data_IF_936306438470
#
_entry.id   IF_936306438470
#
_cell.length_a   1.000
_cell.length_b   1.000
_cell.length_c   1.000
_cell.angle_alpha   90.00
_cell.angle_beta   90.00
_cell.angle_gamma   90.00
#
_symmetry.space_group_name_H-M   'P 1'
#
loop_
_entity.id
_entity.type
_entity.pdbx_description
1 polymer ?
#
# COMPACT_ATOMS: atom_id res chain seq x y z
N UNK A 1 2.23 -5.93 -8.21
CA UNK A 1 2.52 -5.00 -9.61
C UNK A 1 3.44 -5.51 -10.29
N UNK A 2 2.30 -5.41 -11.34
CA UNK A 2 2.38 -5.60 -12.99
C UNK A 2 3.90 -4.58 -13.64
N UNK A 3 4.03 -5.00 -14.41
CA UNK A 3 5.23 -4.24 -14.67
C UNK A 3 5.20 -2.70 -15.54
N UNK A 4 4.07 -3.05 -15.87
CA UNK A 4 3.23 -1.18 -16.46
C UNK A 4 3.39 -0.24 -15.04
N UNK A 5 2.75 -1.03 -13.75
CA UNK A 5 2.76 -0.16 -12.73
C UNK A 5 4.01 -0.14 -12.23
N UNK A 6 4.73 -0.81 -12.05
CA UNK A 6 6.41 -0.45 -11.80
C UNK A 6 6.58 0.69 -12.79
N UNK A 7 6.54 0.75 -13.97
CA UNK A 7 7.46 1.82 -14.09
C UNK A 7 6.38 3.50 -14.27
N UNK A 8 5.17 2.99 -14.14
CA UNK A 8 4.37 4.42 -13.59
C UNK A 8 5.06 4.82 -12.19
N UNK A 9 5.19 3.93 -11.71
CA UNK A 9 5.50 4.14 -10.23
C UNK A 9 6.59 5.42 -10.11
N UNK A 10 7.59 4.40 -10.99
CA UNK A 10 9.25 5.25 -11.65
C UNK A 10 8.86 6.80 -12.08
N UNK A 11 8.00 6.93 -13.17
CA UNK A 11 8.34 8.22 -13.54
C UNK A 11 7.49 9.13 -12.70
N UNK A 12 6.40 9.10 -11.94
CA UNK A 12 5.78 9.43 -10.87
C UNK A 12 6.71 10.12 -9.71
N UNK A 13 8.00 9.26 -9.16
CA UNK A 13 9.29 9.46 -8.62
C UNK A 13 10.05 10.83 -9.27
N UNK A 14 10.18 9.84 -9.87
CA UNK A 14 11.34 11.01 -10.87
C UNK A 14 10.53 12.31 -11.51
N UNK A 15 9.01 12.34 -11.33
CA UNK A 15 8.27 13.82 -11.28
C UNK A 15 7.81 14.38 -9.95
N UNK A 16 8.58 13.47 -9.03
CA UNK A 16 8.05 13.86 -7.74
C UNK A 16 9.10 15.48 -7.18
N UNK A 17 7.97 16.60 -6.47
CA UNK A 17 8.33 17.60 -5.40
C UNK A 17 9.82 17.04 -4.84
N UNK A 18 10.77 18.31 -5.35
CA UNK A 18 12.14 18.46 -4.78
C UNK A 18 13.30 18.08 -6.24
N UNK A 19 12.72 17.43 -7.20
CA UNK A 19 13.24 16.58 -8.40
C UNK A 19 13.63 18.12 -8.93
N UNK A 20 14.34 17.88 -9.99
CA UNK A 20 15.20 19.10 -11.01
C UNK A 20 13.76 19.11 -12.05
N UNK A 21 13.52 18.10 -12.53
CA UNK A 21 12.33 18.19 -13.27
C UNK A 21 11.33 18.51 -13.11
N UNK A 22 10.44 18.05 -11.46
CA UNK A 22 9.46 18.65 -11.37
C UNK A 22 9.30 20.34 -11.11
N UNK A 23 10.60 20.77 -10.61
CA UNK A 23 10.69 22.34 -10.92
C UNK A 23 10.90 22.75 -11.91
N UNK A 24 11.13 22.24 -13.31
CA UNK A 24 11.03 22.69 -14.33
C UNK A 24 9.70 22.69 -14.56
N UNK A 25 9.14 21.40 -14.68
CA UNK A 25 7.88 21.37 -14.97
C UNK A 25 6.83 22.43 -14.09
N UNK A 26 6.97 22.96 -12.79
CA UNK A 26 5.95 23.95 -11.70
C UNK A 26 6.53 24.74 -12.74
N UNK A 27 7.71 25.49 -13.07
CA UNK A 27 7.80 26.71 -13.88
C UNK A 27 7.04 27.02 -15.13
N UNK A 28 6.85 25.66 -15.73
CA UNK A 28 6.25 25.43 -17.35
C UNK A 28 4.98 25.88 -16.47
N UNK A 29 4.04 25.81 -16.08
CA UNK A 29 2.99 25.90 -15.12
C UNK A 29 2.54 27.16 -14.65
N UNK A 30 3.64 27.70 -14.41
CA UNK A 30 3.58 29.10 -13.84
C UNK A 30 3.62 30.40 -14.99
N UNK A 31 4.35 29.88 -16.10
CA UNK A 31 4.32 30.30 -17.30
C UNK A 31 3.48 30.30 -18.31
N UNK A 32 2.30 29.24 -17.35
CA UNK A 32 1.00 29.69 -18.44
C UNK A 32 1.62 28.78 -20.03
N UNK A 33 2.49 27.64 -19.88
CA UNK A 33 3.02 27.13 -21.39
C UNK A 33 2.60 25.83 -21.61
N UNK A 34 2.55 24.99 -22.36
CA UNK A 34 1.96 23.82 -22.51
C UNK A 34 3.62 23.25 -22.88
N UNK A 35 3.59 22.18 -22.78
CA UNK A 35 4.98 21.39 -23.10
C UNK A 35 4.96 19.81 -23.66
N UNK A 36 5.41 19.06 -24.23
CA UNK A 36 5.47 17.71 -24.42
C UNK A 36 7.61 17.35 -24.13
N UNK A 37 7.43 16.21 -22.98
CA UNK A 37 8.87 16.27 -22.91
C UNK A 37 8.99 14.49 -22.91
N UNK A 38 9.65 13.83 -23.42
CA UNK A 38 10.18 12.24 -23.79
C UNK A 38 11.38 11.91 -22.59
N UNK A 39 11.73 11.35 -22.21
CA UNK A 39 12.59 10.41 -20.96
C UNK A 39 12.99 9.44 -21.47
N UNK A 40 14.28 8.93 -21.55
CA UNK A 40 14.69 7.63 -21.88
C UNK A 40 14.03 7.42 -23.37
N UNK A 41 14.79 5.82 -23.57
CA UNK A 41 14.38 5.11 -24.61
C UNK A 41 14.54 6.08 -25.49
N UNK A 42 16.09 6.88 -25.81
CA UNK A 42 16.01 8.02 -26.89
C UNK A 42 16.48 7.62 -28.24
N UNK A 43 16.63 6.72 -28.60
CA UNK A 43 16.50 5.75 -29.59
C UNK A 43 15.31 5.66 -30.46
N UNK A 44 14.79 5.01 -29.76
CA UNK A 44 13.13 4.83 -30.11
C UNK A 44 12.48 6.03 -30.79
N UNK A 45 12.46 7.16 -29.50
CA UNK A 45 11.42 8.28 -29.72
C UNK A 45 12.63 9.24 -30.85
N UNK A 46 13.91 9.40 -31.05
CA UNK A 46 13.93 10.12 -32.00
C UNK A 46 13.63 9.17 -33.77
N UNK A 47 13.81 7.84 -33.06
CA UNK A 47 13.18 7.64 -34.66
C UNK A 47 12.09 7.70 -34.87
N UNK A 48 11.16 7.85 -33.86
CA UNK A 48 9.69 8.35 -34.15
C UNK A 48 9.53 9.80 -34.42
N UNK A 49 9.93 10.43 -35.15
CA UNK A 49 9.99 11.86 -35.43
C UNK A 49 10.96 12.07 -36.00
N UNK A 50 10.88 13.44 -36.50
CA UNK A 50 12.12 14.34 -37.22
C UNK A 50 12.40 15.75 -37.29
N UNK A 51 13.11 16.47 -37.55
CA UNK A 51 13.61 18.26 -37.34
C UNK A 51 13.30 18.22 -35.68
N UNK A 52 14.10 19.40 -35.94
CA UNK A 52 14.25 20.06 -34.55
C UNK A 52 15.66 20.03 -34.23
N UNK A 53 16.34 20.84 -33.34
CA UNK A 53 17.63 20.96 -32.79
C UNK A 53 18.36 19.90 -32.17
N UNK A 54 19.24 19.52 -32.62
CA UNK A 54 20.19 18.62 -31.91
C UNK A 54 21.12 19.71 -30.79
N UNK A 55 20.91 19.02 -29.55
CA UNK A 55 21.98 20.48 -28.23
C UNK A 55 22.62 19.28 -27.76
N UNK A 56 22.23 18.23 -27.26
CA UNK A 56 23.48 17.84 -26.34
C UNK A 56 24.20 18.36 -24.98
N UNK A 57 23.09 18.96 -24.43
CA UNK A 57 23.43 20.17 -23.28
C UNK A 57 22.96 19.93 -21.90
N UNK A 58 23.69 19.84 -20.94
CA UNK A 58 23.45 19.31 -19.77
C UNK A 58 21.87 20.00 -19.02
N UNK A 59 21.29 19.17 -18.62
CA UNK A 59 20.07 19.29 -17.86
C UNK A 59 20.04 19.83 -16.90
N UNK A 60 18.84 21.04 -16.96
CA UNK A 60 18.93 22.00 -16.13
C UNK A 60 17.29 22.52 -15.97
N UNK A 61 16.61 22.60 -14.52
CA UNK A 61 15.36 23.03 -15.00
C UNK A 61 15.00 24.08 -15.64
N UNK A 62 15.81 25.57 -15.38
CA UNK A 62 15.75 26.79 -16.56
C UNK A 62 15.70 26.37 -18.05
N UNK A 63 16.92 25.66 -18.41
CA UNK A 63 17.26 25.49 -19.39
C UNK A 63 15.51 24.63 -20.39
N UNK A 64 15.55 23.41 -19.65
CA UNK A 64 14.30 22.56 -19.79
C UNK A 64 13.01 23.91 -20.52
N UNK A 65 13.03 24.77 -18.99
CA UNK A 65 11.43 25.69 -19.20
C UNK A 65 11.42 26.59 -20.49
N UNK A 66 12.89 26.93 -20.74
CA UNK A 66 13.58 28.20 -21.64
C UNK A 66 13.03 27.23 -23.49
N UNK A 67 13.35 25.86 -23.53
CA UNK A 67 13.41 24.96 -24.58
C UNK A 67 11.65 24.83 -24.73
N UNK A 68 11.11 24.53 -23.53
CA UNK A 68 9.72 24.55 -23.63
C UNK A 68 8.60 25.38 -24.63
N UNK A 69 9.16 26.86 -24.37
CA UNK A 69 8.86 27.88 -25.08
C UNK A 69 8.77 27.56 -26.36
N UNK A 70 9.44 26.91 -27.10
CA UNK A 70 9.09 26.14 -28.80
C UNK A 70 7.87 25.31 -28.61
N UNK A 71 7.70 25.38 -29.60
CA UNK A 71 6.40 24.38 -30.11
C UNK A 71 7.88 23.03 -30.01
N UNK A 72 6.54 21.72 -30.62
CA UNK A 72 7.56 20.08 -30.73
C UNK A 72 7.36 19.55 -29.23
N UNK A 73 8.61 18.73 -29.22
CA UNK A 73 8.66 18.18 -27.93
C UNK A 73 10.14 18.15 -27.75
N UNK A 74 10.52 17.87 -26.40
CA UNK A 74 12.09 18.13 -25.67
C UNK A 74 12.64 16.48 -25.60
N UNK A 75 13.18 16.25 -25.74
CA UNK A 75 14.08 14.87 -25.15
C UNK A 75 15.09 14.83 -24.59
N UNK A 76 15.13 14.06 -23.35
CA UNK A 76 15.77 14.23 -22.94
C UNK A 76 16.21 12.83 -21.95
N UNK A 77 17.42 12.23 -21.76
CA UNK A 77 17.91 11.11 -21.60
C UNK A 77 17.47 10.90 -20.36
N UNK A 78 17.63 9.31 -20.53
CA UNK A 78 16.65 8.41 -19.31
C UNK A 78 17.28 9.03 -17.56
N UNK A 79 18.65 9.56 -17.34
CA UNK A 79 19.13 9.33 -15.94
C UNK A 79 18.63 11.12 -15.63
N UNK A 80 18.30 11.83 -16.79
CA UNK A 80 17.94 13.12 -16.98
C UNK A 80 19.24 14.34 -16.55
N UNK A 81 20.13 13.55 -17.32
CA UNK A 81 21.37 14.60 -17.05
C UNK A 81 21.62 15.88 -18.20
N UNK A 82 20.98 14.99 -19.35
CA UNK A 82 21.27 15.49 -21.00
C UNK A 82 19.86 15.92 -21.58
N UNK A 83 19.82 17.00 -21.81
CA UNK A 83 18.39 17.39 -23.37
C UNK A 83 18.94 17.47 -24.74
N UNK A 84 18.95 16.38 -25.19
CA UNK A 84 19.55 16.04 -26.87
C UNK A 84 18.73 16.55 -27.75
N UNK A 85 17.25 17.21 -27.74
CA UNK A 85 16.69 17.39 -29.02
C UNK A 85 15.89 18.58 -27.98
N UNK A 86 14.84 19.75 -29.02
CA UNK A 86 14.03 20.51 -28.64
C UNK A 86 13.08 20.85 -29.95
N UNK A 87 12.32 21.63 -30.12
CA UNK A 87 11.53 21.39 -30.76
C UNK A 87 11.83 20.29 -32.10
N UNK A 88 11.08 18.90 -31.29
CA UNK A 88 11.44 17.88 -31.93
C UNK A 88 9.70 17.85 -32.50
N UNK A 89 9.92 17.14 -34.11
CA UNK A 89 8.60 16.79 -34.41
C UNK A 89 8.34 15.02 -34.10
N UNK A 90 7.52 14.90 -33.37
CA UNK A 90 6.77 13.62 -33.11
C UNK A 90 5.74 12.78 -34.19
N UNK A 91 6.08 11.71 -34.66
CA UNK A 91 4.87 11.81 -35.67
C UNK A 91 4.80 9.90 -35.65
N UNK A 92 3.74 9.66 -34.27
CA UNK A 92 3.11 8.41 -33.60
C UNK A 92 2.59 7.63 -34.79
N UNK A 93 2.33 6.57 -35.04
CA UNK A 93 1.21 6.27 -36.24
C UNK A 93 -0.66 6.36 -35.33
N UNK A 94 -0.80 7.39 -36.15
CA UNK A 94 -2.15 7.22 -35.80
C UNK A 94 -3.05 6.25 -35.71
N UNK A 95 -2.60 5.14 -36.53
CA UNK A 95 -3.61 4.02 -36.03
C UNK A 95 -3.22 3.36 -34.51
N UNK A 96 -2.59 3.67 -33.60
CA UNK A 96 -2.32 3.27 -32.16
C UNK A 96 -3.43 3.93 -31.44
N UNK A 97 -4.17 3.20 -30.70
CA UNK A 97 -5.12 3.74 -29.92
C UNK A 97 -5.06 4.71 -28.62
N UNK A 98 -5.77 5.75 -28.30
CA UNK A 98 -5.78 6.53 -27.75
C UNK A 98 -6.88 6.91 -27.06
N UNK A 99 -7.66 7.12 -26.29
CA UNK A 99 -8.51 8.16 -25.63
C UNK A 99 -8.81 9.48 -25.48
N UNK A 100 -7.56 10.21 -25.77
CA UNK A 100 -7.24 11.67 -25.16
C UNK A 100 -7.39 12.14 -26.94
N UNK A 101 -8.28 13.53 -25.99
CA UNK A 101 -8.73 14.25 -27.34
C UNK A 101 -7.25 15.84 -27.76
N UNK A 102 -6.77 16.26 -27.08
CA UNK A 102 -5.76 17.31 -27.15
C UNK A 102 -4.69 16.74 -28.12
N UNK A 103 -3.85 17.57 -29.09
CA UNK A 103 -2.91 17.20 -30.31
C UNK A 103 -1.79 16.70 -28.94
N UNK A 104 -0.91 17.60 -28.08
CA UNK A 104 -0.33 17.02 -27.15
C UNK A 104 -0.48 15.67 -26.73
N UNK A 105 -1.85 15.60 -25.40
CA UNK A 105 -1.79 14.26 -25.11
C UNK A 105 -1.92 13.06 -25.93
N UNK A 106 -2.66 13.14 -27.34
CA UNK A 106 -2.80 11.98 -27.81
C UNK A 106 -1.45 11.96 -28.37
N UNK A 107 -0.41 12.68 -29.12
CA UNK A 107 0.82 12.36 -29.47
C UNK A 107 1.41 11.79 -27.87
N UNK A 108 1.78 12.31 -26.66
CA UNK A 108 2.31 11.81 -25.54
C UNK A 108 1.54 9.65 -25.44
N UNK A 109 0.30 10.02 -25.34
CA UNK A 109 -0.29 8.82 -25.05
C UNK A 109 0.55 7.34 -25.95
N UNK A 110 0.46 8.02 -27.50
CA UNK A 110 1.10 7.07 -28.55
C UNK A 110 2.75 6.85 -28.33
N UNK A 111 3.22 7.97 -27.89
CA UNK A 111 4.40 7.99 -28.07
C UNK A 111 5.23 6.77 -26.91
N UNK A 112 4.30 6.66 -25.55
CA UNK A 112 4.43 6.18 -24.54
C UNK A 112 3.99 4.63 -25.16
N UNK A 113 2.93 4.37 -25.73
CA UNK A 113 2.82 2.57 -26.70
C UNK A 113 3.83 2.41 -27.24
N UNK A 114 4.37 3.56 -27.98
CA UNK A 114 5.59 3.18 -29.49
C UNK A 114 6.91 2.93 -28.52
N UNK A 115 7.52 3.37 -27.66
CA UNK A 115 8.55 3.42 -27.07
C UNK A 115 8.47 3.26 -25.94
N UNK A 116 9.80 2.43 -25.03
CA UNK A 116 9.89 2.56 -23.59
C UNK A 116 10.06 4.07 -22.66
N UNK A 117 9.94 4.93 -23.43
CA UNK A 117 10.52 6.14 -22.67
C UNK A 117 9.15 6.63 -21.69
N UNK A 118 9.33 7.51 -20.64
CA UNK A 118 7.89 8.22 -20.15
C UNK A 118 8.19 9.71 -20.83
N UNK A 119 6.49 9.60 -21.37
CA UNK A 119 6.28 10.84 -21.76
C UNK A 119 5.40 11.65 -21.04
N UNK A 120 6.12 12.75 -20.82
CA UNK A 120 5.28 14.04 -20.27
C UNK A 120 4.55 14.91 -20.93
N UNK A 121 3.64 15.17 -20.81
CA UNK A 121 2.33 16.64 -21.34
C UNK A 121 2.11 17.45 -20.36
N UNK A 122 2.12 19.16 -20.64
CA UNK A 122 1.80 19.92 -19.78
C UNK A 122 0.40 20.60 -20.50
N UNK A 123 -0.33 20.28 -19.70
CA UNK A 123 -1.74 21.40 -20.35
C UNK A 123 -1.41 22.74 -20.39
N UNK A 124 -1.56 23.70 -21.37
CA UNK A 124 -1.35 25.08 -21.32
C UNK A 124 -2.74 25.40 -20.51
N UNK A 125 -4.02 25.20 -21.50
CA UNK A 125 -4.93 25.45 -20.74
C UNK A 125 -5.58 24.67 -19.35
N UNK A 126 -5.27 24.00 -19.03
CA UNK A 126 -6.08 23.13 -18.16
C UNK A 126 -4.86 23.25 -16.89
N UNK A 127 -3.75 23.59 -17.29
CA UNK A 127 -2.55 23.96 -15.94
C UNK A 127 -2.17 22.26 -14.86
N UNK A 128 -1.98 21.55 -16.23
CA UNK A 128 -2.07 20.42 -15.54
C UNK A 128 -0.95 19.01 -16.07
N UNK A 129 0.00 18.88 -15.35
CA UNK A 129 0.97 17.35 -15.69
C UNK A 129 0.12 16.50 -16.17
N UNK A 130 0.33 15.94 -17.16
CA UNK A 130 0.26 14.47 -17.22
C UNK A 130 1.42 13.26 -17.40
N UNK A 131 1.67 12.35 -17.15
CA UNK A 131 2.71 11.51 -17.02
C UNK A 131 2.18 10.50 -17.84
N UNK A 132 2.86 10.11 -18.95
CA UNK A 132 2.43 8.76 -20.11
C UNK A 132 3.12 7.36 -19.91
N UNK A 133 2.95 6.43 -19.65
CA UNK A 133 3.69 4.91 -19.52
C UNK A 133 2.40 3.95 -20.43
N UNK A 134 3.29 3.37 -20.94
CA UNK A 134 2.25 2.14 -21.76
C UNK A 134 1.09 2.49 -22.20
N UNK A 135 0.93 3.79 -22.53
CA UNK A 135 -0.36 4.47 -22.93
C UNK A 135 -1.20 5.08 -21.99
N UNK A 136 -1.16 4.54 -20.55
CA UNK A 136 -1.74 5.24 -19.64
C UNK A 136 -1.69 6.33 -19.19
N UNK A 137 -2.46 7.54 -18.96
CA UNK A 137 -1.88 8.76 -18.49
C UNK A 137 -1.94 8.67 -16.84
N UNK A 138 -1.30 9.59 -16.40
CA UNK A 138 -1.77 9.72 -15.04
C UNK A 138 -1.56 11.14 -14.23
N UNK A 139 -2.24 11.99 -14.31
CA UNK A 139 -1.89 13.36 -14.02
C UNK A 139 -1.83 13.62 -12.61
N UNK A 140 -0.18 14.44 -12.55
CA UNK A 140 -0.18 14.92 -11.30
C UNK A 140 -0.74 16.21 -10.52
N UNK A 141 -1.17 16.14 -9.16
CA UNK A 141 -1.38 16.67 -8.19
C UNK A 141 -1.00 17.50 -8.17
N UNK A 142 -0.99 19.10 -7.10
CA UNK A 142 -0.01 20.24 -6.72
C UNK A 142 -0.06 19.22 -5.40
N UNK A 143 0.53 19.70 -4.68
CA UNK A 143 1.54 19.70 -3.02
C UNK A 143 0.68 20.17 -2.08
N UNK A 144 -0.03 20.86 -2.37
CA UNK A 144 -1.43 21.45 -1.55
C UNK A 144 -2.50 20.75 -1.85
N UNK A 145 -2.67 20.24 -2.35
CA UNK A 145 -3.74 19.02 -2.44
C UNK A 145 -3.78 17.65 -1.91
N UNK A 146 -2.22 18.04 -2.73
CA UNK A 146 -2.13 16.43 -1.98
C UNK A 146 -1.69 16.26 0.05
N UNK A 147 -1.37 17.37 0.32
CA UNK A 147 -0.55 17.57 1.93
C UNK A 147 -1.92 17.53 2.24
N UNK A 148 -3.28 18.03 2.05
CA UNK A 148 -4.56 18.30 2.16
C UNK A 148 -5.40 16.92 2.25
N UNK A 149 -4.62 16.02 1.55
CA UNK A 149 -5.50 14.56 1.05
C UNK A 149 -4.69 13.68 2.29
N UNK A 150 -3.15 14.13 2.61
CA UNK A 150 -2.44 13.41 3.53
C UNK A 150 -3.14 13.27 5.12
N UNK A 151 -3.59 14.53 4.91
CA UNK A 151 -4.08 15.44 6.65
C UNK A 151 -5.43 14.27 7.10
N UNK A 152 -6.43 14.37 5.54
CA UNK A 152 -7.50 12.92 6.04
C UNK A 152 -7.57 11.82 6.31
N UNK A 153 -6.41 11.42 5.22
CA UNK A 153 -6.39 9.37 5.72
C UNK A 153 -5.51 9.55 7.06
N UNK A 154 -4.65 10.58 7.25
CA UNK A 154 -4.05 10.06 8.72
C UNK A 154 -4.57 10.33 9.66
N UNK A 155 -5.64 11.04 9.54
CA UNK A 155 -6.88 11.26 10.37
C UNK A 155 -8.06 10.38 10.68
N UNK A 156 -7.88 9.60 9.51
CA UNK A 156 -8.77 8.32 9.30
C UNK A 156 -8.29 6.99 9.69
N UNK A 157 -6.68 6.99 9.28
CA UNK A 157 -5.60 5.90 9.94
C UNK A 157 -5.57 6.22 11.29
N UNK A 158 -5.70 6.69 12.26
CA UNK A 158 -5.62 7.28 13.56
C UNK A 158 -6.79 6.63 13.94
N UNK A 159 -7.88 7.19 13.66
CA UNK A 159 -9.48 7.01 14.21
C UNK A 159 -9.82 5.14 13.97
N UNK A 160 -9.38 4.53 12.87
CA UNK A 160 -9.63 3.11 12.52
C UNK A 160 -8.43 2.15 12.83
N UNK A 161 -7.31 2.78 13.71
CA UNK A 161 -6.13 2.35 14.81
C UNK A 161 -6.89 2.30 15.95
N UNK A 162 -7.30 3.13 16.60
CA UNK A 162 -8.23 3.07 18.44
C UNK A 162 -9.49 2.57 18.28
N UNK A 163 -9.76 2.54 16.71
CA UNK A 163 -11.03 1.09 16.80
C UNK A 163 -10.67 -0.27 17.07
N UNK A 164 -9.76 -0.17 16.22
CA UNK A 164 -9.02 -1.71 15.96
C UNK A 164 -8.45 -2.02 17.28
N UNK A 165 -7.85 -1.22 18.45
CA UNK A 165 -6.89 -1.74 19.72
C UNK A 165 -8.20 -1.88 20.37
N UNK A 166 -9.49 -1.43 19.91
CA UNK A 166 -10.28 -1.53 21.15
C UNK A 166 -11.18 -2.80 21.00
N UNK A 167 -11.04 -3.08 19.33
CA UNK A 167 -11.68 -4.08 19.38
C UNK A 167 -10.97 -5.71 19.22
N UNK A 168 -9.46 -5.50 19.29
CA UNK A 168 -8.62 -6.60 19.63
C UNK A 168 -8.38 -7.08 20.94
N UNK A 169 -8.65 -5.64 21.83
CA UNK A 169 -8.52 -5.34 23.69
C UNK A 169 -10.32 -6.29 24.09
N UNK A 170 -11.26 -5.72 23.17
CA UNK A 170 -12.47 -7.01 23.87
C UNK A 170 -12.54 -8.23 23.43
N UNK A 171 -11.88 -8.52 21.95
CA UNK A 171 -11.55 -9.86 21.37
C UNK A 171 -10.81 -11.03 22.47
N UNK A 172 -9.55 -10.36 22.61
CA UNK A 172 -8.98 -11.23 23.77
C UNK A 172 -9.90 -11.25 25.09
N UNK A 173 -10.54 -10.71 25.67
CA UNK A 173 -11.61 -11.06 26.89
C UNK A 173 -12.29 -11.94 26.35
N UNK A 174 -12.74 -12.45 25.42
CA UNK A 174 -13.60 -12.90 24.65
C UNK A 174 -13.03 -14.13 24.63
N UNK A 175 -11.68 -14.07 23.89
CA UNK A 175 -11.37 -15.41 23.93
C UNK A 175 -10.48 -16.10 25.39
N UNK A 176 -10.56 -15.29 26.37
CA UNK A 176 -10.53 -15.90 27.35
C UNK A 176 -11.67 -16.50 28.49
N UNK A 177 -12.63 -15.96 28.11
CA UNK A 177 -13.84 -15.73 28.41
C UNK A 177 -14.08 -17.59 27.35
N UNK A 178 -13.78 -17.69 26.73
CA UNK A 178 -14.26 -18.78 25.71
C UNK A 178 -15.37 -18.92 24.80
N UNK A 179 -15.70 -16.94 24.74
CA UNK A 179 -16.86 -16.94 24.31
C UNK A 179 -17.02 -15.87 23.28
N UNK A 180 -16.36 -16.55 21.89
CA UNK A 180 -15.50 -15.91 20.33
C UNK A 180 -17.00 -16.01 19.50
N UNK A 181 -17.44 -15.23 19.05
CA UNK A 181 -18.97 -15.51 18.19
C UNK A 181 -18.07 -14.76 16.58
N UNK A 182 -18.45 -15.33 15.79
CA UNK A 182 -18.25 -15.18 13.83
C UNK A 182 -18.20 -13.29 13.46
N UNK A 183 -18.92 -12.67 14.48
CA UNK A 183 -19.99 -11.64 14.84
C UNK A 183 -18.20 -10.53 14.81
N UNK A 184 -17.69 -11.35 16.27
CA UNK A 184 -16.83 -10.49 16.71
C UNK A 184 -15.50 -10.76 15.90
N UNK A 185 -15.07 -11.70 15.44
CA UNK A 185 -13.58 -12.22 14.54
C UNK A 185 -14.18 -11.16 13.34
N UNK A 186 -15.11 -11.20 12.92
CA UNK A 186 -15.23 -10.25 11.78
C UNK A 186 -15.39 -9.06 11.75
N UNK A 187 -15.72 -8.52 12.67
CA UNK A 187 -15.63 -6.71 12.97
C UNK A 187 -14.24 -6.22 13.01
N UNK A 188 -12.86 -7.53 13.54
CA UNK A 188 -11.46 -7.23 13.98
C UNK A 188 -11.73 -7.21 12.11
N UNK A 189 -11.56 -8.37 11.66
CA UNK A 189 -11.18 -8.60 10.33
C UNK A 189 -11.40 -7.34 9.55
N UNK A 190 -12.66 -6.73 9.10
CA UNK A 190 -12.73 -5.99 9.03
C UNK A 190 -12.03 -4.53 9.25
N UNK A 191 -11.76 -4.56 10.31
CA UNK A 191 -11.00 -3.25 10.78
C UNK A 191 -9.91 -3.07 10.23
N UNK A 192 -9.01 -4.72 10.39
CA UNK A 192 -7.41 -5.14 9.55
C UNK A 192 -7.87 -4.21 8.08
N UNK A 193 -8.53 -4.65 7.45
CA UNK A 193 -9.02 -4.45 5.43
C UNK A 193 -9.37 -2.63 5.50
N UNK A 194 -9.73 -2.26 6.22
CA UNK A 194 -10.38 -0.96 6.64
C UNK A 194 -8.16 0.24 7.05
N UNK A 195 -8.29 -0.39 7.80
CA UNK A 195 -6.78 0.13 8.23
C UNK A 195 -5.41 -0.07 6.84
N UNK A 196 -5.33 -1.16 6.44
CA UNK A 196 -4.59 -1.56 5.41
C UNK A 196 -4.87 -0.87 4.14
N UNK A 197 -6.31 -0.70 3.43
CA UNK A 197 -6.71 0.22 2.34
C UNK A 197 -6.18 1.64 2.61
N UNK A 198 -6.43 2.14 3.71
CA UNK A 198 -6.37 3.78 3.96
C UNK A 198 -4.90 3.63 4.14
N UNK A 199 -4.19 2.83 5.03
CA UNK A 199 -2.71 3.39 4.15
C UNK A 199 -2.03 2.98 3.05
N UNK A 200 -2.37 1.64 2.04
CA UNK A 200 -2.37 1.82 1.03
C UNK A 200 -2.90 2.92 0.24
N UNK A 201 -3.52 3.68 0.41
CA UNK A 201 -4.11 5.30 -0.19
C UNK A 201 -3.05 5.86 0.24
N UNK A 202 -2.44 5.94 1.62
CA UNK A 202 -1.17 7.08 1.36
C UNK A 202 0.16 6.72 1.22
N UNK A 203 0.51 5.44 1.08
CA UNK A 203 1.80 4.90 0.30
C UNK A 203 1.49 5.50 -1.39
N UNK A 204 -0.03 5.70 -2.00
CA UNK A 204 0.03 6.14 -3.41
C UNK A 204 0.72 7.75 -2.97
N UNK A 205 0.11 8.52 -2.10
CA UNK A 205 0.17 9.83 -1.99
C UNK A 205 1.98 10.43 -1.32
N UNK A 206 2.67 9.39 -0.61
CA UNK A 206 4.06 9.21 -0.31
C UNK A 206 4.62 9.55 -1.32
N UNK A 207 4.53 8.23 -2.76
CA UNK A 207 4.91 8.24 -3.46
C UNK A 207 5.34 9.43 -4.56
N UNK A 208 4.15 10.47 -4.67
CA UNK A 208 3.80 11.07 -5.31
C UNK A 208 4.39 12.74 -4.62
N UNK A 209 4.36 12.96 -3.85
CA UNK A 209 5.14 14.00 -2.68
C UNK A 209 6.81 13.34 -2.76
N UNK A 210 7.03 12.42 -3.12
CA UNK A 210 8.70 12.00 -2.98
C UNK A 210 9.38 12.19 -1.86
N UNK A 211 10.33 13.39 -1.88
CA UNK A 211 11.15 13.51 -0.50
C UNK A 211 10.17 14.42 0.78
N UNK A 212 9.36 15.23 -0.16
CA UNK A 212 8.32 15.87 0.82
C UNK A 212 7.16 14.94 1.66
N UNK A 213 7.23 13.61 1.48
CA UNK A 213 6.10 12.98 1.81
C UNK A 213 7.05 11.90 3.14
N UNK A 214 8.31 12.16 3.46
CA UNK A 214 8.68 11.22 4.52
C UNK A 214 8.80 11.49 5.54
N UNK A 215 8.18 12.65 6.19
CA UNK A 215 7.46 12.92 7.57
C UNK A 215 6.15 11.91 7.61
N UNK A 216 5.26 11.89 6.59
CA UNK A 216 3.81 11.44 6.09
C UNK A 216 4.33 9.62 6.15
N UNK A 217 5.56 9.10 5.93
CA UNK A 217 5.93 7.33 6.01
C UNK A 217 6.24 7.57 6.86
N UNK A 218 6.69 7.86 7.56
CA UNK A 218 7.22 7.72 9.52
C UNK A 218 5.61 7.82 10.59
N UNK A 219 5.03 8.50 10.09
CA UNK A 219 3.89 8.35 10.99
C UNK A 219 2.79 7.10 10.22
N UNK A 220 2.68 6.94 9.28
CA UNK A 220 2.13 5.95 8.47
C UNK A 220 2.49 4.44 9.19
N UNK A 221 4.18 4.37 9.14
CA UNK A 221 4.57 3.59 9.55
C UNK A 221 4.70 3.13 11.54
N UNK A 222 4.69 4.06 11.80
CA UNK A 222 3.87 3.91 13.23
C UNK A 222 2.35 3.84 13.53
N UNK A 223 1.30 3.87 12.61
CA UNK A 223 0.05 3.51 12.78
C UNK A 223 0.01 2.20 12.38
N UNK A 224 0.73 1.33 11.51
CA UNK A 224 0.60 -0.12 11.13
C UNK A 224 1.52 -1.01 11.45
N UNK A 225 2.83 -0.32 12.20
CA UNK A 225 3.53 -1.30 13.15
C UNK A 225 3.41 -2.72 13.61
N UNK A 226 3.73 -3.90 13.60
CA UNK A 226 2.73 -4.82 13.66
C UNK A 226 1.63 -5.14 13.71
N UNK A 227 0.73 -4.83 12.60
CA UNK A 227 -0.35 -5.23 12.53
C UNK A 227 -0.05 -5.92 10.97
N UNK A 228 0.89 -6.08 10.46
CA UNK A 228 0.80 -7.14 9.38
C UNK A 228 1.09 -8.78 10.15
N UNK A 229 2.18 -8.82 11.25
CA UNK A 229 2.04 -10.42 12.01
C UNK A 229 0.89 -10.60 12.59
N UNK A 230 0.22 -9.36 13.99
CA UNK A 230 -0.76 -9.83 14.01
C UNK A 230 -2.10 -10.25 13.29
N UNK A 231 -2.30 -9.50 12.30
CA UNK A 231 -3.05 -9.77 11.16
C UNK A 231 -3.08 -11.36 10.93
N UNK A 232 -1.94 -11.69 10.70
CA UNK A 232 -1.73 -13.07 10.25
C UNK A 232 -1.84 -13.97 11.34
N UNK A 233 -1.23 -14.12 12.74
CA UNK A 233 -2.10 -14.63 13.39
C UNK A 233 -3.08 -14.83 13.69
N UNK A 234 -3.86 -13.57 13.93
CA UNK A 234 -5.63 -13.86 13.97
C UNK A 234 -6.23 -15.01 12.92
N UNK A 235 -5.57 -14.28 11.90
CA UNK A 235 -6.23 -15.39 10.58
C UNK A 235 -6.38 -16.59 10.68
N UNK A 236 -4.82 -17.49 11.63
CA UNK A 236 -4.60 -18.61 11.81
C UNK A 236 -5.64 -18.84 12.89
N UNK A 237 -5.78 -18.21 14.08
CA UNK A 237 -6.51 -18.61 15.28
C UNK A 237 -7.40 -18.80 14.57
N UNK A 238 -8.71 -18.28 13.48
CA UNK A 238 -9.52 -18.95 13.41
C UNK A 238 -10.10 -19.34 11.92
N UNK A 239 -8.70 -19.53 10.97
CA UNK A 239 -9.11 -20.23 10.13
C UNK A 239 -9.38 -21.76 10.38
N UNK A 240 -10.06 -22.71 9.58
CA UNK A 240 -10.22 -23.77 9.80
C UNK A 240 -8.82 -24.60 9.28
N UNK A 241 -7.78 -24.57 8.20
CA UNK A 241 -6.26 -24.13 8.30
C UNK A 241 -5.80 -23.31 8.58
N UNK A 242 -4.84 -23.31 9.90
CA UNK A 242 -4.14 -22.36 10.49
C UNK A 242 -2.88 -22.49 10.37
N UNK A 243 -1.93 -23.27 8.95
CA UNK A 243 -1.07 -23.13 8.01
C UNK A 243 -0.85 -21.58 7.90
N UNK A 244 0.42 -20.82 7.76
CA UNK A 244 0.80 -20.55 7.54
C UNK A 244 1.00 -20.01 5.91
N UNK A 245 0.87 -20.59 5.39
CA UNK A 245 0.57 -21.20 3.88
C UNK A 245 -0.54 -20.78 3.58
N UNK A 246 -2.08 -20.98 4.05
CA UNK A 246 -3.29 -20.93 4.22
C UNK A 246 -4.16 -19.74 4.89
N UNK A 247 -3.43 -19.36 5.89
CA UNK A 247 -3.50 -17.94 6.39
C UNK A 247 -3.02 -17.16 5.06
N UNK A 248 -1.72 -17.21 4.37
CA UNK A 248 -1.68 -16.23 2.81
C UNK A 248 -2.48 -15.81 1.87
N UNK A 249 -2.80 -17.31 1.90
CA UNK A 249 -4.07 -17.34 1.01
C UNK A 249 -4.90 -16.62 1.16
N UNK A 250 -5.58 -16.90 2.82
CA UNK A 250 -7.12 -16.36 3.30
C UNK A 250 -6.97 -14.70 3.18
N UNK A 251 -5.68 -14.26 3.61
CA UNK A 251 -5.57 -12.62 3.60
C UNK A 251 -5.56 -12.12 2.13
N UNK A 252 -4.73 -12.92 1.36
CA UNK A 252 -5.08 -12.10 0.05
C UNK A 252 -7.01 -12.44 -0.85
N UNK A 253 -7.42 -13.30 -0.45
CA UNK A 253 -8.95 -13.35 -0.38
C UNK A 253 -9.85 -11.92 0.27
N UNK A 254 -9.45 -11.96 1.89
CA UNK A 254 -9.85 -10.85 2.58
C UNK A 254 -9.38 -9.68 1.31
N UNK A 255 -8.83 -9.52 1.02
CA UNK A 255 -7.65 -8.32 0.29
C UNK A 255 -8.61 -7.94 -1.11
N UNK A 256 -8.91 -8.92 -1.77
CA UNK A 256 -9.64 -8.98 -2.81
C UNK A 256 -10.64 -8.35 -2.85
N UNK A 257 -11.59 -8.87 -1.45
CA UNK A 257 -13.33 -8.53 -1.22
C UNK A 257 -13.48 -7.32 -1.19
N UNK A 258 -14.36 -6.59 -1.10
CA UNK A 258 -14.50 -5.24 -1.02
C UNK A 258 -15.26 -4.92 0.37
N UNK A 259 -14.48 -4.06 0.94
CA UNK A 259 -14.77 -3.69 2.56
C UNK A 259 -16.05 -3.95 3.07
N UNK A 260 -17.07 -3.59 2.06
CA UNK A 260 -18.51 -3.22 2.33
C UNK A 260 -18.97 -5.11 2.18
N UNK A 261 -18.51 -5.90 2.01
CA UNK A 261 -18.76 -7.31 1.83
C UNK A 261 -18.46 -7.88 3.07
N UNK A 262 -16.98 -7.71 3.55
CA UNK A 262 -16.47 -8.08 4.89
C UNK A 262 -17.25 -7.13 5.95
N UNK A 263 -18.34 -6.21 5.62
CA UNK A 263 -19.18 -6.16 7.19
C UNK A 263 -20.30 -7.30 7.33
N UNK A 264 -20.53 -8.01 6.39
CA UNK A 264 -21.35 -9.33 6.46
C UNK A 264 -20.40 -10.62 7.26
N UNK A 265 -20.58 -10.89 8.34
CA UNK A 265 -20.36 -12.23 8.99
C UNK A 265 -20.56 -13.45 7.95
N UNK A 266 -21.22 -13.55 7.84
CA UNK A 266 -21.23 -14.59 6.80
C UNK A 266 -20.32 -14.67 5.87
N UNK A 267 -20.15 -13.75 5.25
CA UNK A 267 -18.84 -13.80 4.24
C UNK A 267 -17.60 -14.03 5.01
N UNK A 268 -17.09 -13.43 5.89
CA UNK A 268 -16.31 -13.63 7.07
C UNK A 268 -15.94 -15.15 7.61
N UNK A 269 -17.10 -15.55 7.73
CA UNK A 269 -16.67 -17.25 7.75
C UNK A 269 -16.88 -18.03 6.76
N UNK A 270 -17.05 -17.99 5.85
CA UNK A 270 -17.05 -18.42 4.48
C UNK A 270 -15.53 -17.91 4.20
N UNK A 271 -14.69 -17.30 4.25
CA UNK A 271 -13.14 -16.45 3.78
C UNK A 271 -12.31 -17.70 4.84
N UNK A 272 -12.80 -17.52 6.07
CA UNK A 272 -12.18 -18.27 7.30
C UNK A 272 -12.77 -19.94 6.89
N UNK A 273 -13.45 -20.75 5.91
CA UNK A 273 -13.43 -21.98 5.70
C UNK A 273 -14.85 -22.47 6.10
N UNK A 274 -15.49 -22.00 6.71
CA UNK A 274 -16.63 -22.08 7.91
C UNK A 274 -18.10 -21.51 6.94
N UNK A 275 -18.88 -22.69 6.04
CA UNK A 275 -19.79 -22.38 4.88
C UNK A 275 -20.88 -22.79 6.40
N UNK A 276 -21.80 -22.09 6.17
CA UNK A 276 -23.24 -21.73 7.18
C UNK A 276 -23.62 -21.02 8.19
N UNK A 277 -21.88 -20.73 8.86
CA UNK A 277 -21.90 -20.09 9.88
C UNK A 277 -22.62 -18.52 9.59
N UNK A 278 -23.34 -18.42 10.95
CA UNK A 278 -23.76 -17.05 10.75
C UNK A 278 -23.22 -16.33 12.33
N UNK A 279 -23.45 -14.82 12.13
CA UNK A 279 -22.89 -13.81 13.25
C UNK A 279 -22.78 -14.48 14.30
N UNK A 280 -24.10 -15.43 14.96
CA UNK A 280 -23.66 -15.78 16.83
C UNK A 280 -23.24 -17.22 16.55
N UNK A 281 -22.41 -17.60 15.75
CA UNK A 281 -21.83 -18.81 15.65
C UNK A 281 -20.58 -18.75 16.62
N UNK A 282 -20.88 -19.74 17.13
CA UNK A 282 -19.10 -19.76 18.27
C UNK A 282 -18.20 -20.17 17.85
N UNK A 283 -16.82 -19.99 17.74
CA UNK A 283 -16.01 -19.93 16.83
C UNK A 283 -14.50 -20.15 18.51
N UNK A 284 -13.90 -21.37 18.11
CA UNK A 284 -12.73 -21.78 19.35
C UNK A 284 -11.25 -21.20 19.16
N UNK A 285 -10.75 -19.88 19.40
CA UNK A 285 -9.66 -19.63 19.20
C UNK A 285 -8.38 -20.29 19.33
N UNK A 286 -7.51 -21.05 18.56
CA UNK A 286 -6.28 -21.51 19.19
C UNK A 286 -4.61 -20.82 20.45
N UNK A 287 -5.39 -19.49 20.23
CA UNK A 287 -4.57 -18.51 20.89
C UNK A 287 -3.43 -18.22 20.94
N UNK A 288 -2.93 -18.38 19.34
CA UNK A 288 -1.69 -18.05 18.64
C UNK A 288 -1.45 -16.00 18.81
N UNK A 289 -2.31 -15.47 18.33
CA UNK A 289 -2.26 -13.72 18.90
C UNK A 289 -1.96 -13.74 19.97
N UNK A 290 -2.71 -14.11 21.61
CA UNK A 290 -3.14 -14.13 22.24
C UNK A 290 -1.95 -14.13 22.85
N UNK A 291 -1.46 -15.57 22.89
CA UNK A 291 0.48 -16.28 23.46
C UNK A 291 1.44 -15.21 22.81
N UNK A 292 1.16 -14.87 21.23
CA UNK A 292 2.32 -14.30 20.89
C UNK A 292 2.75 -12.52 21.69
N UNK A 293 1.53 -12.10 22.70
CA UNK A 293 1.56 -10.65 22.95
C UNK A 293 1.99 -10.81 24.47
N UNK A 294 2.58 -12.36 25.26
CA UNK A 294 2.85 -12.75 26.24
C UNK A 294 4.63 -12.68 26.39
N UNK A 295 5.23 -11.34 27.21
CA UNK A 295 6.34 -11.49 26.87
C UNK A 295 7.57 -12.41 27.37
N UNK A 296 7.53 -13.75 27.68
CA UNK A 296 7.77 -14.64 27.88
C UNK A 296 7.73 -15.86 26.65
N UNK A 297 6.51 -15.58 25.75
CA UNK A 297 6.85 -16.35 25.13
C UNK A 297 7.48 -15.91 23.62
N UNK A 298 8.62 -16.77 23.40
CA UNK A 298 9.34 -16.14 22.14
C UNK A 298 8.47 -16.91 21.18
N UNK A 299 9.55 -16.28 20.17
CA UNK A 299 8.60 -16.76 18.88
C UNK A 299 8.75 -17.99 18.19
N UNK A 300 7.80 -18.68 17.13
CA UNK A 300 7.61 -20.28 17.74
C UNK A 300 7.65 -21.03 18.81
N UNK A 301 7.42 -20.59 19.89
CA UNK A 301 7.20 -21.28 21.00
C UNK A 301 5.67 -21.06 20.94
N UNK A 302 4.76 -20.02 20.43
CA UNK A 302 3.29 -20.25 21.15
C UNK A 302 2.20 -21.24 19.87
N UNK A 303 3.14 -21.16 18.52
CA UNK A 303 2.79 -22.39 17.92
C UNK A 303 3.09 -24.31 18.46
N UNK A 304 4.14 -24.00 19.13
CA UNK A 304 4.48 -25.78 19.82
C UNK A 304 3.52 -25.52 20.90
N UNK A 305 2.92 -24.26 21.70
CA UNK A 305 1.95 -24.07 22.93
C UNK A 305 0.47 -24.69 22.69
N UNK A 306 0.03 -24.00 21.04
CA UNK A 306 -0.95 -24.19 20.35
C UNK A 306 -1.10 -26.04 19.76
N UNK A 307 0.02 -26.53 19.17
CA UNK A 307 0.30 -27.84 18.96
C UNK A 307 0.21 -28.99 20.26
N UNK A 308 0.65 -28.65 21.01
CA UNK A 308 0.46 -28.78 22.65
C UNK A 308 -1.22 -29.78 22.77
N UNK A 309 -1.77 -28.43 23.30
CA UNK A 309 -3.15 -28.07 24.21
C UNK A 309 -4.04 -28.07 23.08
N UNK A 310 -4.24 -27.87 22.23
CA UNK A 310 -5.29 -27.33 20.06
C UNK A 310 -5.95 -26.54 20.92
N UNK A 311 -6.00 -25.45 21.91
CA UNK A 311 -6.59 -24.47 22.14
C UNK A 311 -6.52 -23.41 23.31
N UNK A 312 -6.55 -22.15 23.22
CA UNK A 312 -6.43 -21.38 24.50
C UNK A 312 -7.18 -21.98 25.59
N UNK A 313 -8.71 -22.24 25.54
CA UNK A 313 -9.18 -22.72 26.57
C UNK A 313 -8.17 -23.90 26.97
N UNK A 314 -8.49 -24.76 26.73
CA UNK A 314 -7.67 -26.36 27.16
C UNK A 314 -6.44 -25.45 28.15
N UNK A 315 -5.23 -24.57 27.21
CA UNK A 315 -4.29 -24.35 28.10
C UNK A 315 -4.55 -23.82 29.43
N UNK A 316 -5.73 -22.95 29.64
CA UNK A 316 -6.13 -22.52 30.36
C UNK A 316 -6.65 -22.70 31.74
N UNK A 317 -7.65 -24.38 31.61
CA UNK A 317 -7.95 -25.49 32.16
C UNK A 317 -7.06 -25.68 32.68
N UNK A 318 -5.74 -26.29 31.85
CA UNK A 318 -4.57 -27.02 32.45
C UNK A 318 -3.30 -25.81 33.49
N UNK A 319 -3.12 -25.05 32.76
CA UNK A 319 -2.22 -24.24 33.91
C UNK A 319 -1.78 -23.82 35.14
N UNK A 320 -3.45 -24.09 35.73
CA UNK A 320 -3.39 -23.69 37.04
C UNK A 320 -3.15 -25.34 37.80
N UNK A 321 -3.34 -26.71 36.89
CA UNK A 321 -3.28 -28.03 37.48
C UNK A 321 -1.83 -28.61 37.48
N UNK A 322 -0.93 -27.92 36.32
CA UNK A 322 -0.07 -29.18 35.48
C UNK A 322 1.08 -27.80 34.82
N UNK A 323 1.22 -26.81 35.51
CA UNK A 323 2.37 -26.10 35.52
C UNK A 323 3.75 -26.27 34.50
N UNK A 324 4.25 -27.43 34.89
CA UNK A 324 5.58 -28.36 34.63
C UNK A 324 5.22 -28.67 33.36
N UNK A 325 3.99 -29.03 32.29
CA UNK A 325 4.21 -29.60 31.35
C UNK A 325 4.20 -28.36 30.16
N UNK A 326 4.33 -27.02 30.57
CA UNK A 326 4.88 -25.67 29.66
C UNK A 326 6.24 -25.58 30.47
N UNK A 327 6.98 -26.46 31.37
CA UNK A 327 8.35 -26.63 31.14
C UNK A 327 8.88 -27.11 30.12
N UNK A 328 8.49 -28.69 29.79
CA UNK A 328 8.81 -29.31 29.03
C UNK A 328 8.90 -29.00 27.83
N UNK A 329 7.46 -27.91 27.32
CA UNK A 329 7.90 -27.05 25.97
C UNK A 329 9.15 -26.00 25.89
N UNK A 330 9.55 -25.68 27.07
CA UNK A 330 10.41 -24.90 26.91
C UNK A 330 10.33 -23.51 27.41
N UNK A 331 8.91 -23.20 28.27
CA UNK A 331 8.13 -21.79 28.60
C UNK A 331 9.33 -21.08 29.50
N UNK A 332 10.33 -20.34 29.17
CA UNK A 332 11.07 -20.07 30.30
C UNK A 332 10.55 -19.72 31.79
N UNK A 333 9.35 -19.49 32.01
CA UNK A 333 8.45 -19.03 33.39
C UNK A 333 7.21 -19.50 33.23
N UNK A 334 6.44 -20.49 33.35
CA UNK A 334 5.35 -20.69 33.10
C UNK A 334 4.07 -20.14 33.98
N UNK A 335 4.79 -19.71 35.33
CA UNK A 335 4.29 -18.47 36.57
C UNK A 335 3.83 -17.08 35.47
N UNK A 336 4.82 -16.75 35.20
CA UNK A 336 4.42 -15.49 34.40
C UNK A 336 3.74 -15.61 32.71
N UNK A 337 3.86 -16.84 32.87
CA UNK A 337 2.70 -16.81 31.30
C UNK A 337 1.09 -16.80 31.90
N UNK A 338 0.47 -17.50 33.32
CA UNK A 338 -0.25 -17.63 33.86
C UNK A 338 -0.76 -16.12 34.16
N UNK A 339 0.27 -15.50 34.98
CA UNK A 339 0.15 -14.33 35.49
C UNK A 339 -0.56 -13.12 34.20
N UNK A 340 0.04 -13.25 33.48
CA UNK A 340 0.13 -12.41 32.23
C UNK A 340 -1.20 -12.89 31.43
N UNK A 341 -1.83 -14.03 31.16
CA UNK A 341 -3.10 -14.09 31.03
C UNK A 341 -4.17 -13.98 31.42
N UNK A 342 -3.86 -14.39 32.76
CA UNK A 342 -4.76 -13.69 33.99
C UNK A 342 -4.95 -12.23 33.95
N UNK A 343 -4.42 -11.54 33.99
CA UNK A 343 -4.26 -9.90 33.73
C UNK A 343 -4.87 -9.66 32.76
N UNK A 344 -4.88 -10.25 31.47
CA UNK A 344 -5.18 -9.56 30.39
C UNK A 344 -6.94 -9.62 30.65
N UNK A 345 -7.47 -11.07 31.10
CA UNK A 345 -8.37 -11.85 31.37
C UNK A 345 -9.23 -10.68 32.66
N UNK A 346 -8.60 -9.38 32.89
CA UNK A 346 -8.97 -8.92 34.34
C UNK A 346 -9.42 -9.55 35.30
N UNK A 347 -8.73 -10.67 35.49
CA UNK A 347 -8.51 -11.82 37.09
C UNK A 347 -7.73 -11.33 37.44
N UNK A 348 -7.62 -11.13 38.84
CA UNK A 348 -6.44 -10.58 39.72
C UNK A 348 -5.95 -11.97 40.33
N UNK A 349 -5.28 -13.04 40.47
CA UNK A 349 -4.78 -13.97 41.16
C UNK A 349 -4.79 -13.45 42.38
#
# INVERSE_FOLDING_TARGET
MSKSESRMAAAIKQTAPGTALRHALDMIIAGHLGALICIGDTDAVIAAGDDGFKLDISFTANRLFELCKMDGAVVVDKDITQILRANYHLNPSPSLPTSETGMRHRTAARMSLLTQATIISVSERRQVITVYVDGKGYELRNVSELMSRVNQLLVSLQNTRGQLDRALLRLTTLELDNYVTVGDVAQVLYLFEVLLTVADQLDRIILELGREGRSVQMQREEFVAGMDEEYTLLIRDYARDSSEEAASTTREAFRETANMQLRNPKRVAELLGFEGYGEDSVLTPLGLRTLSNVSVVRRGMADKIVDEYGSLQQLMDDIEHNPDRLDDLGVDNPGILADSLYRMWGKHA
#
